data_IF_605090426508
#
_entry.id   IF_605090426508
#
_cell.length_a   1.000
_cell.length_b   1.000
_cell.length_c   1.000
_cell.angle_alpha   90.00
_cell.angle_beta   90.00
_cell.angle_gamma   90.00
#
_symmetry.space_group_name_H-M   'P 1'
#
loop_
_entity.id
_entity.type
_entity.pdbx_description
1 polymer ?
#
# COMPACT_ATOMS: atom_id res chain seq x y z
N UNK A 1 7.76 30.00 -3.57
CA UNK A 1 7.01 30.55 -4.62
C UNK A 1 6.33 31.89 -4.04
N UNK A 2 6.51 33.21 -4.19
CA UNK A 2 6.45 34.51 -3.71
C UNK A 2 4.74 34.43 -3.68
N UNK A 3 3.73 35.52 -2.24
CA UNK A 3 2.45 35.15 -1.87
C UNK A 3 1.84 35.77 -2.77
N UNK A 4 1.90 36.48 -3.67
CA UNK A 4 0.53 37.20 -4.73
C UNK A 4 0.22 35.98 -5.66
N UNK A 5 1.88 35.68 -6.51
CA UNK A 5 1.81 34.11 -6.99
C UNK A 5 0.99 33.14 -6.74
N UNK A 6 1.02 32.60 -5.12
CA UNK A 6 0.36 31.45 -4.74
C UNK A 6 -1.22 31.76 -4.71
N UNK A 7 -1.20 33.27 -3.99
CA UNK A 7 -2.99 33.42 -4.27
C UNK A 7 -3.72 33.56 -5.72
N UNK A 8 -3.16 33.96 -7.03
CA UNK A 8 -3.53 34.02 -7.90
C UNK A 8 -3.45 32.19 -8.24
N UNK A 9 -2.57 31.66 -8.64
CA UNK A 9 -2.57 30.50 -8.43
C UNK A 9 -4.08 29.35 -7.62
N UNK A 10 -4.16 29.59 -6.55
CA UNK A 10 -4.70 29.12 -5.94
C UNK A 10 -6.56 29.47 -6.45
N UNK A 11 -6.60 30.52 -6.36
CA UNK A 11 -7.96 31.31 -7.05
C UNK A 11 -8.25 30.76 -8.72
N UNK A 12 -7.37 30.33 -8.97
CA UNK A 12 -7.56 29.71 -10.66
C UNK A 12 -7.89 28.57 -10.25
N UNK A 13 -7.35 27.66 -9.62
CA UNK A 13 -7.19 26.10 -8.87
C UNK A 13 -8.31 25.87 -8.25
N UNK A 14 -8.91 26.55 -7.67
CA UNK A 14 -10.48 26.60 -7.37
C UNK A 14 -11.52 26.58 -8.07
N UNK A 15 -11.11 27.70 -9.14
CA UNK A 15 -12.27 27.64 -10.23
C UNK A 15 -12.38 26.77 -11.47
N UNK A 16 -11.12 26.18 -11.43
CA UNK A 16 -10.61 25.23 -12.46
C UNK A 16 -11.45 23.90 -11.77
N UNK A 17 -11.89 23.67 -10.78
CA UNK A 17 -12.43 22.41 -10.02
C UNK A 17 -13.77 22.39 -9.92
N UNK A 18 -14.12 23.92 -9.23
CA UNK A 18 -15.57 23.94 -9.03
C UNK A 18 -16.50 24.88 -9.69
N UNK A 19 -15.96 25.42 -10.39
CA UNK A 19 -16.64 26.50 -12.00
C UNK A 19 -17.06 27.40 -11.09
N UNK A 20 -16.76 27.95 -9.72
CA UNK A 20 -17.39 29.52 -8.98
C UNK A 20 -16.35 29.75 -8.55
N UNK A 21 -16.74 31.22 -8.31
CA UNK A 21 -15.62 31.66 -7.25
C UNK A 21 -15.31 31.12 -5.81
N UNK A 22 -13.68 31.16 -5.20
CA UNK A 22 -13.40 30.59 -4.06
C UNK A 22 -14.12 31.18 -3.24
N UNK A 23 -14.72 32.09 -2.69
CA UNK A 23 -15.40 32.69 -1.89
C UNK A 23 -16.67 32.47 -1.53
N UNK A 24 -17.23 31.63 -2.90
CA UNK A 24 -18.63 31.04 -2.46
C UNK A 24 -17.78 29.72 -2.07
N UNK A 25 -17.18 29.18 -2.18
CA UNK A 25 -16.49 27.71 -1.69
C UNK A 25 -17.08 27.17 -0.17
N UNK A 26 -16.91 26.06 0.13
CA UNK A 26 -17.31 25.30 1.38
C UNK A 26 -15.55 25.34 1.86
N UNK A 27 -14.91 24.65 2.76
CA UNK A 27 -14.13 24.87 3.58
C UNK A 27 -13.12 23.73 3.04
N UNK A 28 -14.31 22.56 2.84
CA UNK A 28 -13.83 21.07 1.90
C UNK A 28 -13.50 21.63 0.44
N UNK A 29 -14.05 22.44 0.08
CA UNK A 29 -13.75 23.14 -1.54
C UNK A 29 -12.71 23.29 -1.43
N UNK A 30 -12.34 24.57 -0.67
CA UNK A 30 -11.31 25.13 0.30
C UNK A 30 -10.07 24.58 -0.19
N UNK A 31 -9.94 23.18 0.35
CA UNK A 31 -8.83 22.19 0.96
C UNK A 31 -8.28 21.42 -0.33
N UNK A 32 -9.42 21.39 -1.09
CA UNK A 32 -9.47 20.40 -2.06
C UNK A 32 -8.56 20.88 -3.28
N UNK A 33 -9.26 22.48 -3.37
CA UNK A 33 -8.51 23.29 -4.27
C UNK A 33 -6.73 23.58 -3.99
N UNK A 34 -6.65 23.87 -2.30
CA UNK A 34 -5.27 23.83 -1.98
C UNK A 34 -4.38 22.77 -2.05
N UNK A 35 -5.29 21.24 -1.80
CA UNK A 35 -4.24 19.92 -2.18
C UNK A 35 -4.06 19.84 -3.29
N UNK A 36 -5.00 20.18 -4.54
CA UNK A 36 -4.40 19.90 -5.74
C UNK A 36 -3.48 21.18 -6.10
N UNK A 37 -3.84 22.33 -5.80
CA UNK A 37 -2.30 23.45 -6.43
C UNK A 37 -1.22 22.39 -5.70
N UNK A 38 -0.98 22.46 -3.92
CA UNK A 38 0.22 21.70 -3.82
C UNK A 38 0.72 20.31 -4.59
N UNK A 39 -0.30 19.49 -5.03
CA UNK A 39 0.12 18.58 -6.02
C UNK A 39 0.62 18.71 -6.97
N UNK A 40 0.13 20.15 -7.68
CA UNK A 40 0.64 20.86 -8.73
C UNK A 40 2.40 20.98 -8.69
N UNK A 41 2.32 21.91 -7.62
CA UNK A 41 3.90 21.96 -6.89
C UNK A 41 5.14 21.04 -6.71
N UNK A 42 4.94 19.93 -6.10
CA UNK A 42 5.47 19.11 -5.72
C UNK A 42 5.58 17.47 -6.55
N UNK A 43 4.54 17.75 -7.52
CA UNK A 43 4.50 16.90 -8.96
C UNK A 43 6.19 16.69 -9.52
N UNK A 44 6.43 17.72 -10.26
CA UNK A 44 7.90 17.84 -10.89
C UNK A 44 8.82 17.34 -9.87
N UNK A 45 9.25 17.50 -8.71
CA UNK A 45 10.13 16.84 -7.74
C UNK A 45 9.83 15.13 -7.95
N UNK A 46 8.12 14.87 -7.78
CA UNK A 46 8.21 13.12 -7.43
C UNK A 46 8.32 12.77 -9.23
N UNK A 47 8.03 13.16 -9.79
CA UNK A 47 8.08 12.50 -11.36
C UNK A 47 9.70 12.63 -11.27
N UNK A 48 10.86 13.82 -11.13
CA UNK A 48 12.44 13.82 -11.38
C UNK A 48 12.69 12.57 -10.43
N UNK A 49 12.24 12.43 -8.75
CA UNK A 49 12.86 11.99 -8.25
C UNK A 49 12.97 9.78 -8.41
N UNK A 50 11.45 10.04 -8.78
CA UNK A 50 11.42 8.17 -9.57
C UNK A 50 11.59 8.07 -10.64
N UNK A 51 12.40 8.66 -11.89
CA UNK A 51 13.38 8.72 -12.42
C UNK A 51 14.54 8.33 -12.62
N UNK A 52 15.02 9.65 -10.75
CA UNK A 52 16.81 9.50 -10.59
C UNK A 52 16.78 8.28 -10.05
N UNK A 53 15.44 7.70 -9.62
CA UNK A 53 15.80 6.14 -8.98
C UNK A 53 15.96 4.54 -9.35
N UNK A 54 15.28 5.06 -11.18
CA UNK A 54 15.72 3.99 -11.91
C UNK A 54 16.64 4.08 -12.40
N UNK A 55 17.43 5.80 -12.90
CA UNK A 55 18.70 5.83 -13.59
C UNK A 55 19.92 5.42 -12.52
N UNK A 56 19.64 5.82 -11.47
CA UNK A 56 21.04 5.33 -10.36
C UNK A 56 21.17 4.22 -9.82
N UNK A 57 19.95 3.46 -10.67
CA UNK A 57 19.37 1.99 -9.98
C UNK A 57 20.15 1.79 -8.35
N UNK A 58 19.86 2.75 -7.45
CA UNK A 58 20.05 2.41 -6.29
C UNK A 58 18.97 1.55 -5.10
N UNK A 59 19.87 1.15 -4.13
CA UNK A 59 19.15 -0.20 -3.48
C UNK A 59 17.11 1.02 -2.99
N UNK A 60 16.43 -0.18 -3.10
CA UNK A 60 14.88 0.57 -2.49
C UNK A 60 14.83 0.09 -1.33
N UNK A 61 14.59 0.45 -0.07
CA UNK A 61 13.60 -0.39 1.05
C UNK A 61 12.04 -0.26 0.26
N UNK A 62 11.34 -1.39 0.76
CA UNK A 62 10.09 -1.54 0.89
C UNK A 62 9.35 -2.05 2.58
N UNK A 63 8.40 -0.91 2.92
CA UNK A 63 8.25 -1.59 4.44
C UNK A 63 6.76 -1.51 3.88
N UNK A 64 6.25 -2.85 4.13
CA UNK A 64 4.95 -3.57 4.50
C UNK A 64 4.02 -4.05 5.95
N UNK A 65 3.00 -3.42 5.82
CA UNK A 65 2.44 -3.14 6.83
C UNK A 65 0.98 -3.31 6.46
N UNK A 66 0.08 -4.00 7.58
CA UNK A 66 -1.15 -3.90 7.25
C UNK A 66 -1.88 -2.85 7.84
N UNK A 67 -1.32 -1.58 8.56
CA UNK A 67 -1.43 -0.29 9.23
C UNK A 67 -0.54 0.67 9.00
N UNK A 68 -0.89 1.95 8.40
CA UNK A 68 -0.46 3.39 8.55
C UNK A 68 -1.25 4.17 8.86
N UNK A 69 -0.98 5.12 9.94
CA UNK A 69 -1.66 6.25 10.84
C UNK A 69 -0.62 7.61 10.10
N UNK A 70 -0.85 7.88 9.21
CA UNK A 70 -0.56 8.73 8.02
C UNK A 70 -0.67 10.04 8.84
N UNK A 71 -2.02 10.64 9.36
CA UNK A 71 -2.47 11.92 9.40
C UNK A 71 -2.74 12.53 8.68
N UNK A 72 -3.38 13.92 8.86
CA UNK A 72 -3.35 14.90 8.02
C UNK A 72 -2.03 15.34 7.41
N UNK A 73 -2.05 15.45 5.88
CA UNK A 73 -0.98 16.11 5.66
C UNK A 73 -0.56 17.42 4.61
N UNK A 74 -1.81 18.10 4.74
CA UNK A 74 -1.91 19.95 4.49
C UNK A 74 -0.72 20.37 5.12
N UNK A 75 -0.50 20.91 6.28
CA UNK A 75 0.46 21.30 7.15
C UNK A 75 1.67 20.94 6.87
N UNK A 76 1.90 19.82 6.79
CA UNK A 76 3.01 18.71 7.09
C UNK A 76 3.77 18.90 5.80
N UNK A 77 3.12 19.35 4.32
CA UNK A 77 3.44 18.88 2.95
C UNK A 77 4.34 20.67 2.83
N UNK A 78 2.90 21.42 3.13
CA UNK A 78 3.30 22.98 3.25
C UNK A 78 5.08 23.46 3.79
N UNK A 79 4.93 22.47 4.73
CA UNK A 79 6.34 22.85 5.97
C UNK A 79 7.23 22.24 5.19
N UNK A 80 6.92 20.79 4.66
CA UNK A 80 8.35 19.93 4.16
C UNK A 80 9.01 20.62 2.55
N UNK A 81 7.52 21.45 1.87
CA UNK A 81 8.05 22.57 1.15
C UNK A 81 8.59 23.63 1.15
N UNK A 82 8.71 24.31 2.32
CA UNK A 82 8.92 25.85 2.67
C UNK A 82 7.81 26.86 1.82
N UNK A 83 6.71 26.24 1.95
CA UNK A 83 5.35 27.07 1.81
C UNK A 83 4.49 27.14 2.89
N UNK A 84 4.27 26.75 3.97
CA UNK A 84 3.24 27.30 5.36
C UNK A 84 2.94 28.65 5.50
N UNK A 85 4.17 29.61 5.47
CA UNK A 85 3.77 30.21 5.82
C UNK A 85 3.57 31.93 4.98
N UNK A 86 3.88 31.17 3.96
CA UNK A 86 3.70 31.27 1.95
C UNK A 86 1.78 31.56 2.01
N UNK A 87 1.08 30.02 2.53
CA UNK A 87 -0.11 29.53 2.14
C UNK A 87 -0.98 30.19 3.25
N UNK A 88 -0.25 30.15 4.72
CA UNK A 88 -0.64 31.34 5.51
C UNK A 88 -1.30 32.75 5.25
N UNK A 89 -0.36 33.16 4.66
CA UNK A 89 -0.21 34.74 4.42
C UNK A 89 -1.20 35.06 3.21
N UNK A 90 -0.94 33.77 2.28
CA UNK A 90 -1.80 34.01 0.97
C UNK A 90 -3.38 33.65 1.28
N UNK A 91 -4.38 32.46 1.89
CA UNK A 91 -5.30 32.77 2.39
C UNK A 91 -5.84 33.82 3.13
N UNK A 92 -5.22 34.13 4.22
CA UNK A 92 -5.50 35.26 4.93
C UNK A 92 -6.02 36.10 4.16
N UNK A 93 -4.93 36.79 3.52
CA UNK A 93 -4.81 37.83 2.46
C UNK A 93 -6.56 37.64 1.32
N UNK A 94 -6.56 36.84 1.17
CA UNK A 94 -8.06 36.77 0.50
C UNK A 94 -9.04 35.90 1.27
N UNK A 95 -9.02 36.69 3.07
CA UNK A 95 -10.06 36.44 3.71
C UNK A 95 -10.55 34.86 4.04
N UNK A 96 -9.49 34.06 4.10
CA UNK A 96 -10.00 32.74 4.24
C UNK A 96 -9.08 32.33 5.72
N UNK A 97 -9.81 31.56 6.49
CA UNK A 97 -8.92 30.95 7.71
C UNK A 97 -8.32 29.78 7.13
N UNK A 98 -6.96 30.18 7.30
CA UNK A 98 -5.89 28.84 6.90
C UNK A 98 -6.47 27.64 8.38
N UNK A 99 -6.25 27.86 9.54
CA UNK A 99 -7.22 26.64 10.32
C UNK A 99 -8.12 26.15 10.38
N UNK A 100 -9.19 26.72 9.70
CA UNK A 100 -10.66 26.42 9.48
C UNK A 100 -10.47 25.46 7.66
N UNK A 101 -9.39 26.03 7.08
CA UNK A 101 -9.02 25.15 5.40
C UNK A 101 -8.64 23.81 6.01
N UNK A 102 -7.33 23.58 6.62
CA UNK A 102 -6.48 22.66 7.21
C UNK A 102 -7.40 21.78 8.30
N UNK A 103 -8.32 22.23 9.11
CA UNK A 103 -9.36 21.39 9.99
C UNK A 103 -10.04 20.47 9.06
N UNK A 104 -10.48 20.80 7.58
CA UNK A 104 -11.53 20.48 6.86
C UNK A 104 -10.82 19.22 6.73
N UNK A 105 -9.35 18.99 6.31
CA UNK A 105 -8.88 17.37 5.75
C UNK A 105 -9.10 16.49 6.46
N UNK A 106 -9.69 15.36 6.11
CA UNK A 106 -10.13 14.00 7.15
C UNK A 106 -8.81 13.20 7.53
N UNK A 107 -8.64 12.24 8.52
CA UNK A 107 -7.47 11.87 8.85
C UNK A 107 -7.79 10.04 7.71
N UNK A 108 -6.57 10.23 7.11
CA UNK A 108 -6.70 8.67 6.62
C UNK A 108 -7.17 7.44 6.99
N UNK A 109 -8.20 6.81 7.23
CA UNK A 109 -8.84 5.69 7.90
C UNK A 109 -7.83 4.46 7.28
N UNK A 110 -6.29 4.86 7.61
CA UNK A 110 -5.58 3.63 7.31
C UNK A 110 -4.33 2.43 8.09
N UNK A 111 -4.97 3.04 9.90
CA UNK A 111 -4.70 2.50 10.34
C UNK A 111 -5.37 2.23 12.15
N UNK A 112 -4.93 2.04 13.12
CA UNK A 112 -5.92 2.45 13.92
C UNK A 112 -4.47 2.55 15.26
N UNK A 113 -3.33 1.59 15.27
CA UNK A 113 -2.56 2.03 16.68
C UNK A 113 -1.30 2.20 16.50
N UNK A 114 -0.27 1.62 17.46
CA UNK A 114 0.96 2.45 17.34
C UNK A 114 1.85 1.70 16.54
N UNK A 115 1.34 0.52 15.59
CA UNK A 115 1.73 0.00 14.44
C UNK A 115 2.24 0.64 13.47
N UNK A 116 0.89 1.43 13.14
CA UNK A 116 0.84 1.95 11.95
C UNK A 116 0.97 3.25 12.27
N UNK A 117 0.96 3.89 13.38
CA UNK A 117 1.91 5.28 13.67
C UNK A 117 3.25 5.24 13.19
N UNK A 118 4.17 3.71 14.20
CA UNK A 118 4.88 3.65 14.14
C UNK A 118 6.00 3.45 12.37
N UNK A 119 4.76 3.11 11.24
CA UNK A 119 5.22 2.84 10.20
C UNK A 119 5.18 4.37 9.36
N UNK A 120 4.33 5.49 9.89
CA UNK A 120 3.97 6.40 9.16
C UNK A 120 5.29 7.63 9.40
N UNK A 121 5.85 7.34 10.46
CA UNK A 121 6.89 8.25 11.55
C UNK A 121 8.19 7.58 10.40
N UNK A 122 8.26 6.30 10.15
CA UNK A 122 9.06 5.65 9.53
C UNK A 122 9.12 6.42 7.93
N UNK A 123 8.15 5.81 7.44
CA UNK A 123 7.84 6.67 6.23
C UNK A 123 8.36 8.16 5.85
N UNK A 124 7.72 8.82 6.69
CA UNK A 124 8.69 10.20 6.75
C UNK A 124 10.19 10.60 7.09
N UNK A 125 10.54 9.64 8.44
CA UNK A 125 12.02 9.96 8.54
C UNK A 125 12.53 9.13 7.25
N UNK A 126 12.12 8.08 6.77
CA UNK A 126 13.18 7.71 5.56
C UNK A 126 13.01 8.93 4.72
N UNK A 127 11.94 9.81 4.01
CA UNK A 127 12.27 10.95 2.92
C UNK A 127 12.59 12.02 3.44
N UNK A 128 12.97 12.09 4.97
CA UNK A 128 13.51 13.70 5.70
C UNK A 128 14.85 12.87 5.50
N UNK A 129 15.48 11.82 6.03
CA UNK A 129 17.00 11.59 5.46
C UNK A 129 17.40 11.41 4.68
N UNK A 130 16.63 11.35 3.56
CA UNK A 130 16.69 10.95 1.83
C UNK A 130 17.23 9.31 1.69
N UNK A 131 16.54 8.52 2.02
CA UNK A 131 16.22 6.95 1.97
C UNK A 131 15.51 6.71 1.40
N UNK A 132 15.68 6.11 0.10
CA UNK A 132 15.03 5.81 -0.56
C UNK A 132 13.75 4.71 -0.28
N UNK A 133 12.94 4.98 0.40
CA UNK A 133 12.42 4.13 1.40
C UNK A 133 10.45 3.95 0.53
N UNK A 134 10.06 2.97 0.86
CA UNK A 134 8.52 2.99 -0.06
C UNK A 134 7.44 2.10 0.85
N UNK A 135 6.32 2.54 1.20
CA UNK A 135 5.58 1.86 2.26
C UNK A 135 4.12 0.99 1.05
N UNK A 136 4.08 -0.15 1.49
CA UNK A 136 3.25 -1.25 0.59
C UNK A 136 1.81 -1.32 1.92
N UNK A 137 0.98 -1.79 1.55
CA UNK A 137 -0.47 -1.42 2.52
C UNK A 137 -1.52 -1.87 1.61
N UNK A 138 -2.47 -1.64 2.38
CA UNK A 138 -4.24 -1.55 1.70
C UNK A 138 -4.97 -0.40 1.81
N UNK A 139 -5.53 -0.24 0.92
CA UNK A 139 -6.41 1.49 1.13
C UNK A 139 -7.70 0.73 1.64
N UNK A 140 -7.63 1.12 2.90
CA UNK A 140 -8.67 0.39 3.17
C UNK A 140 -9.84 1.46 2.88
N UNK A 141 -11.55 1.12 2.51
CA UNK A 141 -12.52 2.23 2.44
C UNK A 141 -13.00 2.74 3.77
N UNK A 142 -13.05 2.16 5.07
CA UNK A 142 -13.72 2.25 5.97
C UNK A 142 -12.56 1.95 7.72
N UNK A 143 -11.89 1.96 7.25
CA UNK A 143 -10.49 1.77 8.41
C UNK A 143 -10.76 0.80 9.13
N UNK A 144 -11.02 0.68 10.31
CA UNK A 144 -11.36 0.51 11.47
C UNK A 144 -12.83 0.56 11.96
N UNK A 145 -12.99 1.97 12.51
CA UNK A 145 -14.48 2.07 13.11
C UNK A 145 -14.63 3.89 13.53
N UNK A 146 -15.22 4.55 13.48
CA UNK A 146 -15.36 5.76 13.69
C UNK A 146 -16.59 5.56 15.12
N UNK A 147 -15.56 6.23 16.33
CA UNK A 147 -15.95 5.97 17.75
C UNK A 147 -17.08 7.33 18.05
N UNK A 148 -18.07 6.89 18.64
CA UNK A 148 -19.18 7.81 18.86
C UNK A 148 -19.70 7.32 20.36
N UNK A 149 -19.86 8.29 21.48
CA UNK A 149 -21.17 7.62 22.45
C UNK A 149 -22.25 8.34 22.65
N UNK A 150 -22.85 7.13 22.67
CA UNK A 150 -24.20 7.54 22.50
C UNK A 150 -24.98 6.66 23.90
N UNK A 151 -25.46 7.65 24.47
CA UNK A 151 -26.14 7.61 26.20
C UNK A 151 -24.95 6.32 27.11
N UNK A 152 -23.63 7.17 26.93
CA UNK A 152 -22.82 6.40 27.73
C UNK A 152 -22.17 5.19 27.41
N UNK A 153 -22.41 4.86 26.07
CA UNK A 153 -21.97 3.33 25.17
C UNK A 153 -20.93 4.02 24.05
N UNK A 154 -20.27 3.40 24.19
CA UNK A 154 -19.67 3.33 22.69
C UNK A 154 -20.41 2.67 21.46
N UNK A 155 -20.47 3.74 20.46
CA UNK A 155 -20.62 2.42 19.04
C UNK A 155 -19.84 2.88 17.76
N UNK A 156 -20.18 1.75 16.95
CA UNK A 156 -18.92 1.74 15.87
C UNK A 156 -19.76 2.42 14.54
N UNK A 157 -18.97 3.55 13.90
CA UNK A 157 -19.94 3.82 13.05
C UNK A 157 -18.78 3.73 11.93
N UNK A 158 -18.93 3.08 10.26
CA UNK A 158 -17.73 3.20 9.51
C UNK A 158 -17.36 4.80 9.09
N UNK A 159 -15.96 4.51 8.84
CA UNK A 159 -15.33 5.88 8.14
C UNK A 159 -15.81 6.36 6.89
N UNK A 160 -15.82 7.51 6.74
CA UNK A 160 -15.71 7.98 5.55
C UNK A 160 -15.22 9.21 4.90
N UNK A 161 -13.76 8.43 5.15
CA UNK A 161 -12.66 9.90 4.49
C UNK A 161 -12.26 9.84 3.45
N UNK A 162 -12.74 8.46 2.49
CA UNK A 162 -12.67 8.88 0.91
C UNK A 162 -14.32 8.83 0.49
N UNK A 163 -15.05 9.91 0.93
CA UNK A 163 -16.41 10.24 0.42
C UNK A 163 -16.41 11.47 -0.19
N UNK A 164 -14.84 11.90 -0.47
CA UNK A 164 -14.93 12.77 -1.79
C UNK A 164 -13.11 12.54 -2.26
N UNK A 165 -13.17 12.86 -3.32
CA UNK A 165 -11.57 12.09 -3.49
C UNK A 165 -10.32 12.53 -2.82
N UNK A 166 -9.98 12.04 -2.69
CA UNK A 166 -8.71 12.08 -1.72
C UNK A 166 -7.22 12.93 -2.44
N UNK A 167 -7.06 13.99 -1.89
CA UNK A 167 -6.17 14.70 -2.76
C UNK A 167 -4.81 14.26 -2.94
N UNK A 168 -4.23 13.65 -2.14
CA UNK A 168 -2.56 12.81 -2.25
C UNK A 168 -2.33 12.39 -2.82
N UNK A 169 -3.57 10.89 -3.21
CA UNK A 169 -3.15 9.92 -3.82
C UNK A 169 -3.08 10.44 -5.20
N UNK A 170 -2.52 8.73 -6.19
CA UNK A 170 -2.70 8.95 -7.50
C UNK A 170 -2.82 7.45 -7.91
N UNK A 171 -3.98 7.00 -8.96
CA UNK A 171 -4.35 5.96 -9.30
C UNK A 171 -3.29 5.75 -10.27
N UNK A 172 -3.05 4.50 -10.01
CA UNK A 172 -1.90 3.54 -11.05
C UNK A 172 -2.50 2.42 -11.78
N UNK A 173 -2.95 2.64 -12.37
CA UNK A 173 -3.66 1.34 -13.45
C UNK A 173 -2.96 0.77 -13.97
N UNK A 174 -2.25 1.57 -14.76
CA UNK A 174 -1.15 0.80 -15.95
C UNK A 174 -0.27 -0.16 -15.09
N UNK A 175 -0.54 -0.18 -13.26
CA UNK A 175 0.85 -1.00 -13.00
C UNK A 175 -0.31 -1.83 -11.65
N UNK A 176 -1.55 -2.54 -12.35
CA UNK A 176 -2.35 -3.35 -11.13
C UNK A 176 -1.81 -4.62 -11.54
N UNK A 177 -2.04 -5.48 -11.00
CA UNK A 177 -1.75 -6.89 -11.13
C UNK A 177 -2.84 -7.86 -10.25
N UNK A 178 -2.75 -8.80 -11.21
CA UNK A 178 -3.67 -9.99 -10.65
C UNK A 178 -3.21 -10.83 -9.25
N UNK A 179 -4.05 -10.86 -8.29
CA UNK A 179 -3.87 -12.21 -7.31
C UNK A 179 -4.80 -12.70 -7.02
N UNK A 180 -4.10 -14.29 -7.20
CA UNK A 180 -5.34 -15.37 -7.33
C UNK A 180 -5.48 -16.18 -6.03
N UNK A 181 -6.54 -16.56 -5.74
CA UNK A 181 -7.35 -17.39 -4.62
C UNK A 181 -7.50 -18.82 -4.75
N UNK A 182 -7.72 -19.57 -4.13
CA UNK A 182 -8.09 -21.03 -4.51
C UNK A 182 -7.72 -21.37 -5.49
N UNK A 183 -8.06 -22.25 -6.00
CA UNK A 183 -8.33 -23.53 -7.48
C UNK A 183 -7.41 -24.27 -6.84
N UNK A 184 -7.29 -25.23 -7.96
CA UNK A 184 -6.08 -26.07 -8.39
C UNK A 184 -4.84 -25.96 -8.12
N UNK A 185 -3.83 -26.41 -7.69
CA UNK A 185 -2.46 -26.44 -8.30
C UNK A 185 -1.83 -27.73 -8.17
N UNK A 186 -0.99 -28.07 -9.67
CA UNK A 186 -0.36 -29.10 -9.51
C UNK A 186 0.94 -28.62 -10.23
N UNK A 187 1.83 -29.79 -10.28
CA UNK A 187 3.23 -29.34 -11.05
C UNK A 187 3.26 -30.36 -12.18
N UNK A 188 3.43 -29.80 -13.51
CA UNK A 188 3.78 -30.67 -14.54
C UNK A 188 5.11 -30.21 -15.39
N UNK A 189 5.78 -31.28 -16.03
CA UNK A 189 7.15 -30.82 -16.59
C UNK A 189 6.55 -30.66 -17.76
N UNK A 190 7.67 -29.30 -17.64
CA UNK A 190 7.73 -28.57 -19.34
C UNK A 190 8.46 -29.59 -20.28
N UNK A 191 8.45 -29.08 -21.50
CA UNK A 191 9.17 -29.82 -22.79
C UNK A 191 10.91 -30.22 -22.59
N UNK A 192 11.38 -29.59 -21.36
CA UNK A 192 12.62 -29.70 -21.07
C UNK A 192 12.90 -30.06 -19.64
N UNK A 193 11.70 -30.99 -18.66
CA UNK A 193 12.25 -31.58 -18.00
C UNK A 193 11.45 -30.65 -16.20
N UNK A 194 11.84 -29.42 -16.35
CA UNK A 194 11.14 -28.77 -15.52
C UNK A 194 9.64 -28.59 -15.04
N UNK A 195 9.73 -28.69 -13.69
CA UNK A 195 8.26 -28.60 -12.99
C UNK A 195 7.83 -26.81 -13.35
N UNK A 196 6.68 -26.87 -13.70
CA UNK A 196 6.19 -25.95 -13.57
C UNK A 196 4.81 -25.80 -13.14
N UNK A 197 3.96 -24.73 -12.19
CA UNK A 197 2.71 -25.04 -11.62
C UNK A 197 1.63 -24.91 -12.78
N UNK A 198 0.93 -25.12 -12.45
CA UNK A 198 -0.61 -25.73 -13.79
C UNK A 198 -1.48 -24.60 -12.90
N UNK A 199 -1.99 -23.60 -12.86
CA UNK A 199 -3.31 -23.33 -12.41
C UNK A 199 -4.74 -23.41 -12.79
N UNK A 200 -5.81 -23.73 -11.89
CA UNK A 200 -7.17 -24.09 -12.60
C UNK A 200 -7.89 -23.98 -11.50
N UNK A 201 -9.18 -23.03 -12.15
CA UNK A 201 -10.55 -22.81 -11.24
C UNK A 201 -9.82 -21.34 -10.17
N UNK A 202 -9.06 -20.67 -10.33
CA UNK A 202 -8.67 -19.82 -9.50
C UNK A 202 -9.67 -18.56 -9.27
N UNK A 203 -9.42 -17.95 -8.16
CA UNK A 203 -10.90 -16.54 -8.09
C UNK A 203 -9.86 -15.42 -8.18
N UNK A 204 -9.76 -14.83 -9.35
CA UNK A 204 -8.63 -13.65 -9.73
C UNK A 204 -9.13 -12.29 -9.38
N UNK A 205 -8.30 -11.41 -8.54
CA UNK A 205 -8.72 -10.30 -7.98
C UNK A 205 -7.80 -9.16 -8.69
N UNK A 206 -8.17 -8.29 -9.42
CA UNK A 206 -7.10 -7.06 -9.64
C UNK A 206 -6.87 -6.43 -8.18
N UNK A 207 -5.55 -6.21 -8.18
CA UNK A 207 -4.94 -5.20 -7.18
C UNK A 207 -4.68 -3.58 -7.56
N UNK A 208 -5.44 -3.14 -7.76
CA UNK A 208 -5.08 -1.62 -8.54
C UNK A 208 -4.27 -0.45 -7.77
N UNK A 209 -2.98 -0.45 -7.69
CA UNK A 209 -2.15 0.94 -6.39
C UNK A 209 -2.28 2.05 -6.82
N UNK A 210 -2.53 2.70 -5.69
CA UNK A 210 -2.94 3.92 -5.33
C UNK A 210 -1.87 4.70 -4.91
N UNK A 211 -0.97 5.72 -4.92
CA UNK A 211 0.58 5.93 -4.72
C UNK A 211 0.32 7.48 -4.04
N UNK A 212 0.83 7.42 -2.88
CA UNK A 212 0.82 8.55 -1.62
C UNK A 212 1.96 9.34 -2.03
N UNK A 213 2.76 10.22 -2.21
CA UNK A 213 3.97 10.76 -1.73
C UNK A 213 4.21 11.22 -0.62
N UNK A 214 5.28 10.77 -0.29
CA UNK A 214 6.14 11.26 1.13
C UNK A 214 7.26 12.47 0.74
N UNK A 215 7.29 12.82 1.20
CA UNK A 215 8.42 14.42 1.16
C UNK A 215 8.59 15.08 2.11
N UNK A 216 10.13 14.44 1.53
CA UNK A 216 11.24 14.71 2.72
C UNK A 216 11.07 16.36 2.70
N UNK A 217 11.91 16.49 4.17
CA UNK A 217 11.74 17.78 4.74
C UNK A 217 13.11 18.71 3.62
N UNK A 218 12.77 19.96 2.72
CA UNK A 218 14.25 20.51 2.21
C UNK A 218 15.03 19.94 2.17
N UNK A 219 14.49 18.68 1.62
CA UNK A 219 15.75 17.58 0.91
C UNK A 219 15.52 16.96 -0.63
N UNK A 220 13.97 17.59 -1.55
CA UNK A 220 13.93 16.97 -2.47
C UNK A 220 13.68 15.60 -2.77
N UNK A 221 13.61 15.13 -1.83
CA UNK A 221 13.36 13.21 -1.61
C UNK A 221 11.86 13.07 -1.63
N UNK A 222 11.37 12.42 -2.84
CA UNK A 222 9.78 12.32 -2.99
C UNK A 222 9.63 10.64 -2.70
N UNK A 223 9.97 9.90 -1.66
CA UNK A 223 9.09 8.35 -1.77
C UNK A 223 7.60 8.48 -1.62
N UNK A 224 7.19 6.83 -1.56
CA UNK A 224 5.55 6.60 -1.97
C UNK A 224 5.05 5.68 -1.05
N UNK A 225 3.80 5.95 -0.33
CA UNK A 225 3.15 5.10 0.27
C UNK A 225 2.34 4.56 -0.90
N UNK A 226 2.49 2.99 -1.45
CA UNK A 226 1.57 2.23 -2.31
C UNK A 226 0.36 1.70 -1.49
N UNK A 227 -0.54 2.21 -1.47
CA UNK A 227 -1.62 1.08 -1.31
C UNK A 227 -2.72 0.96 -2.24
N UNK A 228 -2.96 -0.74 -2.26
CA UNK A 228 -3.76 -1.30 -2.73
C UNK A 228 -5.10 -1.40 -2.80
N UNK A 229 -5.69 -1.06 -3.80
CA UNK A 229 -7.71 -1.56 -3.63
C UNK A 229 -7.80 -2.61 -4.76
N UNK A 230 -8.76 -3.51 -4.43
CA UNK A 230 -9.45 -4.99 -4.74
C UNK A 230 -10.49 -4.31 -6.09
N UNK A 231 -10.21 -4.55 -6.82
CA UNK A 231 -11.42 -4.50 -8.17
C UNK A 231 -11.37 -5.72 -8.97
N UNK A 232 -12.88 -5.82 -9.55
CA UNK A 232 -12.53 -6.86 -10.79
C UNK A 232 -11.65 -6.75 -12.04
N UNK A 233 -11.10 -7.61 -11.80
CA UNK A 233 -10.32 -7.70 -13.31
C UNK A 233 -11.16 -7.42 -14.46
N UNK A 234 -10.34 -7.00 -15.44
CA UNK A 234 -10.92 -6.11 -16.53
C UNK A 234 -11.53 -7.29 -17.18
N UNK A 235 -12.60 -7.13 -18.35
CA UNK A 235 -13.22 -8.94 -18.68
C UNK A 235 -13.43 -10.02 -18.12
N UNK A 236 -13.58 -9.83 -16.71
CA UNK A 236 -14.63 -10.64 -15.59
C UNK A 236 -15.55 -10.33 -14.84
N UNK A 237 -16.09 -9.49 -15.49
CA UNK A 237 -17.47 -8.87 -14.77
C UNK A 237 -18.76 -9.52 -15.54
N UNK A 238 -18.58 -10.41 -16.43
CA UNK A 238 -19.83 -11.70 -16.58
C UNK A 238 -19.91 -12.63 -15.65
N UNK A 239 -18.58 -12.98 -14.64
CA UNK A 239 -18.31 -13.57 -13.39
C UNK A 239 -19.21 -13.17 -12.04
N UNK A 240 -19.20 -11.42 -12.01
CA UNK A 240 -19.37 -10.77 -11.04
C UNK A 240 -20.48 -10.57 -10.93
N UNK A 241 -22.52 -10.67 -11.70
CA UNK A 241 -23.45 -10.21 -11.40
C UNK A 241 -24.52 -10.15 -10.63
N UNK A 242 -23.96 -10.10 -9.64
CA UNK A 242 -24.91 -9.75 -8.47
C UNK A 242 -24.12 -9.26 -7.18
N UNK A 243 -24.80 -8.40 -6.65
CA UNK A 243 -24.24 -7.43 -5.16
C UNK A 243 -23.37 -8.30 -4.65
N UNK A 244 -24.00 -9.61 -4.58
CA UNK A 244 -23.13 -10.76 -3.11
C UNK A 244 -22.22 -11.02 -3.80
N UNK A 245 -21.71 -10.99 -4.99
CA UNK A 245 -20.57 -11.97 -5.54
C UNK A 245 -19.57 -10.42 -5.64
N UNK A 246 -20.00 -9.53 -6.18
CA UNK A 246 -18.78 -8.29 -5.91
C UNK A 246 -18.28 -7.52 -4.68
N UNK A 247 -19.60 -7.95 -3.41
CA UNK A 247 -19.08 -7.91 -2.22
C UNK A 247 -18.20 -8.65 -1.64
N UNK A 248 -17.75 -9.50 -2.33
CA UNK A 248 -16.15 -10.39 -2.05
C UNK A 248 -14.94 -9.54 -2.36
N UNK A 249 -15.08 -9.46 -3.54
CA UNK A 249 -13.57 -8.43 -3.71
C UNK A 249 -13.71 -7.37 -3.17
N UNK A 250 -14.75 -6.46 -2.54
CA UNK A 250 -14.67 -5.43 -1.95
C UNK A 250 -14.16 -5.51 -0.43
N UNK A 251 -14.82 -6.26 -0.31
CA UNK A 251 -14.66 -7.03 1.70
C UNK A 251 -12.78 -7.05 2.07
N UNK A 252 -12.43 -7.32 1.02
CA UNK A 252 -10.84 -7.14 0.80
C UNK A 252 -9.99 -6.04 1.30
N UNK A 253 -10.33 -4.86 0.58
CA UNK A 253 -10.14 -3.37 0.85
C UNK A 253 -11.33 -2.55 1.63
N UNK A 254 -12.31 -3.36 2.32
CA UNK A 254 -13.00 -2.66 2.77
C UNK A 254 -12.76 -1.69 4.98
N UNK A 255 -12.94 -3.05 5.35
CA UNK A 255 -12.58 -2.59 6.81
C UNK A 255 -10.95 -3.37 7.58
N UNK A 256 -10.05 -2.58 7.88
CA UNK A 256 -8.88 -2.88 8.47
C UNK A 256 -9.49 -3.97 9.56
N UNK A 257 -8.62 -5.04 10.07
CA UNK A 257 -8.87 -5.94 11.16
C UNK A 257 -10.05 -6.38 10.92
N UNK A 258 -11.02 -6.88 10.07
CA UNK A 258 -12.26 -7.66 10.47
C UNK A 258 -12.72 -8.82 11.46
N UNK A 259 -13.28 -8.80 11.83
CA UNK A 259 -13.62 -9.40 13.25
C UNK A 259 -13.42 -10.75 12.89
N UNK A 260 -12.46 -12.35 12.87
CA UNK A 260 -11.50 -13.26 12.92
C UNK A 260 -12.18 -14.10 13.88
N UNK A 261 -13.14 -13.91 14.73
CA UNK A 261 -13.91 -14.95 15.32
C UNK A 261 -14.32 -16.24 15.01
N UNK A 262 -14.99 -15.66 13.87
CA UNK A 262 -15.88 -17.06 12.78
C UNK A 262 -14.52 -17.38 11.83
N UNK A 263 -14.92 -18.64 11.05
CA UNK A 263 -14.09 -18.89 9.90
C UNK A 263 -14.31 -18.08 8.87
N UNK A 264 -14.90 -17.34 8.41
CA UNK A 264 -15.42 -16.12 6.98
C UNK A 264 -14.13 -15.51 7.45
N UNK A 265 -14.52 -14.73 8.45
CA UNK A 265 -13.43 -13.53 9.39
C UNK A 265 -11.83 -14.36 8.90
N UNK A 266 -11.83 -15.35 9.65
CA UNK A 266 -10.49 -15.46 9.59
C UNK A 266 -9.59 -15.73 7.89
N UNK A 267 -10.82 -16.37 7.45
CA UNK A 267 -10.40 -16.62 5.67
C UNK A 267 -10.39 -15.25 5.32
N UNK A 268 -11.04 -14.00 5.57
CA UNK A 268 -11.30 -13.01 4.90
C UNK A 268 -9.66 -12.05 5.40
N UNK A 269 -9.14 -12.11 6.66
CA UNK A 269 -8.18 -11.45 7.01
C UNK A 269 -6.84 -11.96 6.33
N UNK A 270 -6.66 -13.78 6.09
CA UNK A 270 -5.92 -14.32 5.20
C UNK A 270 -5.46 -13.84 3.96
N UNK A 271 -7.37 -13.48 3.51
CA UNK A 271 -7.50 -12.73 2.08
C UNK A 271 -6.32 -11.70 1.57
N UNK A 272 -7.01 -10.59 2.68
CA UNK A 272 -6.21 -9.24 2.97
C UNK A 272 -4.67 -9.19 3.28
N UNK A 273 -4.06 -10.16 3.57
CA UNK A 273 -2.61 -10.47 4.07
C UNK A 273 -1.66 -10.72 2.90
N UNK A 274 -2.22 -11.97 1.77
CA UNK A 274 -1.71 -12.35 0.79
C UNK A 274 -1.67 -11.03 -0.27
N UNK A 275 -3.26 -10.53 -0.21
CA UNK A 275 -3.62 -9.84 -1.42
C UNK A 275 -2.84 -8.24 -1.70
N UNK A 276 -2.82 -8.06 -0.31
CA UNK A 276 -1.37 -7.14 -0.13
C UNK A 276 0.45 -7.64 -0.06
N UNK A 277 0.71 -8.99 0.38
CA UNK A 277 1.63 -9.62 0.30
C UNK A 277 2.02 -9.88 -1.53
N UNK A 278 1.16 -10.07 -2.05
CA UNK A 278 0.89 -10.78 -3.73
C UNK A 278 1.40 -9.75 -4.53
N UNK A 279 0.19 -8.32 -4.03
CA UNK A 279 0.19 -7.30 -5.02
C UNK A 279 1.37 -6.22 -4.73
N UNK A 280 2.29 -6.16 -3.37
CA UNK A 280 3.38 -5.47 -3.49
C UNK A 280 4.51 -6.30 -3.73
N UNK A 281 4.44 -7.58 -3.56
CA UNK A 281 6.26 -8.55 -3.67
C UNK A 281 5.89 -8.55 -5.84
N UNK A 282 4.82 -8.57 -6.05
CA UNK A 282 4.65 -8.70 -7.71
C UNK A 282 5.33 -7.18 -7.88
N UNK A 283 4.55 -5.95 -7.32
CA UNK A 283 5.23 -4.30 -7.77
C UNK A 283 6.72 -4.30 -7.74
N UNK A 284 7.45 -5.51 -6.32
CA UNK A 284 8.74 -4.83 -6.46
C UNK A 284 9.77 -5.95 -7.84
N UNK A 285 8.99 -6.91 -7.98
CA UNK A 285 9.56 -7.51 -9.00
C UNK A 285 9.56 -7.14 -10.43
N UNK A 286 8.34 -6.14 -10.67
CA UNK A 286 8.36 -5.27 -12.14
C UNK A 286 9.32 -4.01 -11.36
N UNK A 287 9.67 -4.02 -10.52
CA UNK A 287 10.36 -2.37 -10.61
C UNK A 287 11.96 -2.89 -10.69
N UNK A 288 11.84 -4.18 -10.33
CA UNK A 288 13.10 -4.68 -10.79
C UNK A 288 13.93 -5.04 -11.38
N UNK A 289 12.92 -5.80 -12.49
CA UNK A 289 12.82 -6.32 -13.75
C UNK A 289 13.41 -5.10 -14.71
N UNK A 290 12.60 -3.29 -14.49
CA UNK A 290 12.64 -2.35 -15.14
C UNK A 290 14.50 -1.89 -15.13
N UNK A 291 15.26 -2.48 -14.23
CA UNK A 291 16.47 -2.08 -14.03
C UNK A 291 17.10 -2.30 -14.88
N UNK A 292 17.04 -3.75 -15.44
CA UNK A 292 17.43 -4.72 -16.44
C UNK A 292 18.83 -5.19 -15.65
N UNK A 293 18.83 -5.82 -14.72
CA UNK A 293 19.69 -6.49 -13.63
C UNK A 293 19.54 -8.08 -13.41
N UNK A 294 20.90 -9.09 -13.42
CA UNK A 294 20.55 -9.90 -12.96
C UNK A 294 20.05 -10.60 -11.86
N UNK A 295 19.12 -11.40 -11.49
CA UNK A 295 18.84 -11.47 -10.24
C UNK A 295 19.61 -11.76 -8.95
N UNK A 296 20.91 -12.27 -9.55
CA UNK A 296 21.60 -12.66 -8.46
C UNK A 296 22.36 -10.99 -7.32
N UNK A 297 21.76 -9.83 -8.13
CA UNK A 297 21.81 -8.20 -7.48
C UNK A 297 20.68 -7.61 -6.64
N UNK A 298 19.77 -9.15 -6.63
CA UNK A 298 18.45 -8.61 -6.37
C UNK A 298 18.16 -8.43 -4.73
N UNK A 299 19.11 -8.89 -3.79
CA UNK A 299 19.62 -8.22 -2.38
C UNK A 299 20.57 -7.26 -2.66
N UNK A 300 21.01 -6.54 -3.37
CA UNK A 300 21.26 -5.08 -3.44
C UNK A 300 20.71 -4.18 -3.91
N UNK A 301 19.65 -4.28 -4.35
CA UNK A 301 18.78 -3.37 -5.18
C UNK A 301 17.51 -3.27 -4.30
N UNK A 302 17.07 -4.37 -3.35
CA UNK A 302 15.87 -4.53 -2.99
C UNK A 302 15.92 -4.43 -1.19
N UNK A 303 15.45 -4.07 -0.19
CA UNK A 303 15.02 -4.96 0.69
C UNK A 303 13.63 -4.99 1.33
N UNK A 304 13.26 -5.71 1.69
CA UNK A 304 11.71 -6.11 1.63
C UNK A 304 11.31 -6.45 3.29
N UNK A 305 10.95 -5.51 4.33
CA UNK A 305 10.64 -5.10 5.44
C UNK A 305 9.02 -5.56 6.15
N UNK A 306 9.23 -6.71 6.68
CA UNK A 306 7.86 -7.36 7.18
C UNK A 306 7.72 -6.48 8.85
N UNK A 307 6.37 -5.95 8.78
CA UNK A 307 6.06 -5.09 9.74
C UNK A 307 5.26 -5.89 10.46
N UNK A 308 6.03 -6.77 11.58
CA UNK A 308 4.81 -7.55 12.73
C UNK A 308 4.91 -8.84 11.80
N UNK A 309 3.81 -9.77 12.11
CA UNK A 309 3.33 -11.50 11.41
C UNK A 309 2.83 -11.17 10.03
N UNK A 310 1.74 -9.92 9.54
CA UNK A 310 0.92 -10.29 8.57
C UNK A 310 1.42 -9.91 7.51
N UNK A 311 2.52 -9.27 7.38
CA UNK A 311 3.25 -9.41 5.53
C UNK A 311 3.67 -10.99 5.69
N UNK A 312 3.99 -11.90 6.59
CA UNK A 312 4.50 -12.81 6.75
C UNK A 312 5.19 -13.57 4.88
N UNK A 313 3.63 -13.79 4.26
CA UNK A 313 3.62 -14.04 2.96
C UNK A 313 4.33 -13.34 1.88
N UNK A 314 4.93 -12.20 1.76
CA UNK A 314 5.88 -11.86 1.10
C UNK A 314 6.82 -13.10 0.70
N UNK A 315 7.32 -13.93 2.13
CA UNK A 315 8.17 -14.75 1.99
C UNK A 315 8.14 -15.50 1.01
N UNK A 316 7.45 -16.57 1.37
CA UNK A 316 6.69 -17.57 0.08
C UNK A 316 6.23 -17.10 -0.90
N UNK A 317 5.70 -16.10 -1.26
CA UNK A 317 4.83 -15.18 -2.61
C UNK A 317 6.86 -14.81 -3.42
N UNK A 318 7.35 -14.49 -2.56
CA UNK A 318 8.97 -14.00 -3.50
C UNK A 318 9.45 -15.67 -4.40
N UNK A 319 9.82 -16.39 -3.21
CA UNK A 319 9.71 -17.71 -3.56
C UNK A 319 8.79 -18.59 -5.29
N UNK A 320 7.65 -17.77 -4.67
CA UNK A 320 6.94 -18.29 -6.21
C UNK A 320 7.09 -17.77 -7.03
N UNK A 321 7.47 -16.16 -7.04
CA UNK A 321 7.77 -15.98 -8.30
C UNK A 321 8.99 -16.01 -9.42
N UNK A 322 10.30 -16.09 -7.97
CA UNK A 322 11.47 -16.61 -8.42
C UNK A 322 11.95 -18.25 -9.07
N UNK A 323 10.97 -18.70 -8.51
CA UNK A 323 10.81 -20.41 -8.94
C UNK A 323 9.98 -20.41 -10.47
N UNK A 324 8.47 -20.23 -9.81
CA UNK A 324 7.54 -20.81 -10.81
C UNK A 324 7.71 -19.86 -12.14
N UNK A 325 7.89 -18.34 -12.13
CA UNK A 325 7.89 -17.29 -13.22
C UNK A 325 8.98 -17.06 -13.59
N UNK A 326 10.36 -17.04 -12.88
CA UNK A 326 11.57 -16.42 -13.28
C UNK A 326 12.10 -17.61 -13.31
N UNK A 327 11.47 -18.88 -13.12
CA UNK A 327 12.84 -20.20 -13.69
C UNK A 327 14.01 -20.31 -12.68
N UNK A 328 14.40 -19.41 -11.47
CA UNK A 328 15.28 -19.46 -10.74
C UNK A 328 15.16 -21.58 -10.02
N UNK A 329 16.39 -22.07 -9.72
CA UNK A 329 16.86 -23.08 -9.04
C UNK A 329 16.33 -22.75 -7.57
N UNK A 330 15.32 -23.28 -6.53
CA UNK A 330 15.37 -23.09 -5.30
C UNK A 330 16.51 -22.71 -4.25
N UNK A 331 17.77 -23.12 -4.67
CA UNK A 331 18.78 -22.42 -3.99
C UNK A 331 19.18 -20.88 -4.16
N UNK A 332 19.26 -20.88 -5.46
CA UNK A 332 19.23 -19.19 -5.61
C UNK A 332 18.01 -18.42 -5.60
N UNK A 333 17.14 -18.82 -5.62
CA UNK A 333 15.52 -18.35 -4.77
C UNK A 333 15.65 -18.11 -3.32
N UNK A 334 16.01 -19.16 -2.69
CA UNK A 334 16.14 -19.13 -1.22
C UNK A 334 17.19 -17.92 -0.93
N UNK A 335 18.26 -18.42 -1.16
CA UNK A 335 19.41 -17.21 -0.83
C UNK A 335 19.15 -15.59 -1.35
N UNK A 336 18.02 -15.40 -2.78
CA UNK A 336 17.69 -14.15 -2.84
C UNK A 336 16.66 -13.62 -1.53
N UNK A 337 15.91 -14.47 -1.46
CA UNK A 337 14.70 -14.24 -0.44
C UNK A 337 15.47 -14.06 0.83
N UNK A 338 16.03 -14.79 1.45
CA UNK A 338 16.49 -14.80 2.95
C UNK A 338 17.60 -13.14 3.39
N UNK A 339 18.34 -12.93 1.74
CA UNK A 339 19.18 -11.42 2.04
C UNK A 339 18.37 -10.61 1.62
N UNK A 340 17.33 -10.69 1.52
CA UNK A 340 16.30 -9.20 0.74
C UNK A 340 15.29 -9.10 1.92
N UNK A 341 14.92 -9.92 3.15
CA UNK A 341 14.01 -9.92 3.44
C UNK A 341 14.30 -10.11 5.26
N UNK A 342 13.95 -9.00 6.20
CA UNK A 342 13.65 -8.69 7.16
C UNK A 342 12.14 -8.61 8.48
N UNK A 343 12.47 -9.22 9.15
CA UNK A 343 11.31 -9.24 10.58
C UNK A 343 11.46 -8.15 11.65
N UNK A 344 11.05 -7.24 11.83
CA UNK A 344 10.47 -6.51 13.13
C UNK A 344 9.32 -7.31 13.92
N UNK A 345 9.10 -8.22 14.48
CA UNK A 345 8.66 -8.49 15.86
C UNK A 345 7.80 -7.17 17.15
N UNK A 346 7.01 -7.22 17.23
CA UNK A 346 5.78 -5.76 18.11
C UNK A 346 5.45 -6.35 19.46
N UNK A 347 5.36 -8.27 19.50
CA UNK A 347 4.84 -8.99 20.37
C UNK A 347 5.47 -9.63 21.49
N UNK A 348 5.75 -9.64 22.70
CA UNK A 348 6.16 -10.47 23.85
C UNK A 348 5.63 -11.70 23.56
N UNK A 349 4.32 -11.69 24.08
CA UNK A 349 3.72 -12.86 24.29
C UNK A 349 3.37 -14.10 23.60
N UNK A 350 4.04 -15.58 23.15
CA UNK A 350 4.25 -16.33 22.19
C UNK A 350 2.24 -16.30 22.04
N UNK A 351 1.93 -16.53 22.83
CA UNK A 351 0.15 -16.81 22.14
C UNK A 351 -0.22 -15.82 21.52
N UNK A 352 0.20 -14.79 21.61
CA UNK A 352 -0.34 -13.59 20.19
C UNK A 352 0.55 -13.76 19.11
N UNK A 353 1.66 -14.70 18.73
CA UNK A 353 1.67 -14.85 17.56
C UNK A 353 0.64 -15.55 16.37
N UNK A 354 1.04 -14.80 15.31
CA UNK A 354 -0.36 -15.40 14.72
C UNK A 354 -0.18 -16.64 14.00
N UNK A 355 -1.50 -17.44 13.84
CA UNK A 355 -1.24 -19.00 13.44
C UNK A 355 -2.27 -19.07 12.62
N UNK A 356 -2.44 -20.31 11.57
CA UNK A 356 -3.39 -20.48 10.97
C UNK A 356 -3.30 -22.04 10.69
N UNK A 357 -4.88 -22.63 10.38
CA UNK A 357 -4.95 -23.76 10.06
C UNK A 357 -4.69 -24.13 8.80
N UNK A 358 -3.63 -25.17 8.71
CA UNK A 358 -3.10 -25.66 7.59
C UNK A 358 -4.05 -25.84 6.01
N UNK A 359 -5.22 -26.47 6.52
CA UNK A 359 -6.42 -26.48 5.69
C UNK A 359 -6.69 -25.17 5.22
N UNK A 360 -6.75 -23.84 5.72
CA UNK A 360 -7.00 -22.90 5.32
C UNK A 360 -6.39 -22.41 4.17
N UNK A 361 -5.02 -22.83 4.27
CA UNK A 361 -3.70 -21.68 3.80
C UNK A 361 -3.82 -22.81 2.30
N UNK A 362 -3.51 -24.09 2.73
CA UNK A 362 -4.01 -25.13 1.81
C UNK A 362 -5.16 -24.73 0.46
N UNK A 363 -6.46 -24.54 1.01
CA UNK A 363 -7.63 -23.96 0.63
C UNK A 363 -7.68 -22.96 -0.29
N UNK A 364 -6.95 -21.64 0.26
CA UNK A 364 -6.89 -20.57 0.02
C UNK A 364 -5.56 -20.42 -1.19
N UNK A 365 -4.88 -20.83 -0.62
CA UNK A 365 -3.34 -20.60 -1.43
C UNK A 365 -2.32 -21.89 -1.48
N UNK A 366 -3.13 -22.71 -2.32
CA UNK A 366 -2.35 -23.98 -2.84
C UNK A 366 -0.92 -23.89 -2.81
N UNK A 367 -0.17 -23.85 -3.81
CA UNK A 367 0.83 -23.52 -4.60
C UNK A 367 1.68 -22.28 -3.25
N UNK A 368 1.59 -21.43 -2.35
CA UNK A 368 1.90 -20.87 -1.45
C UNK A 368 2.61 -22.11 -0.32
N UNK A 369 1.69 -22.97 0.04
CA UNK A 369 1.38 -24.18 1.21
C UNK A 369 2.62 -25.04 0.74
N UNK A 370 2.48 -25.53 -0.53
CA UNK A 370 3.69 -26.54 -0.90
C UNK A 370 4.87 -26.14 -0.89
N UNK A 371 5.17 -24.68 -1.38
CA UNK A 371 6.52 -23.68 -0.93
C UNK A 371 7.00 -23.61 0.57
N UNK A 372 5.72 -23.45 1.57
CA UNK A 372 5.83 -23.40 3.25
C UNK A 372 6.33 -24.98 3.27
N UNK A 373 5.91 -26.05 3.09
CA UNK A 373 6.25 -27.50 2.82
C UNK A 373 7.62 -27.59 2.68
N UNK A 374 8.09 -26.98 1.78
CA UNK A 374 9.41 -27.45 1.17
C UNK A 374 10.48 -26.62 1.61
N UNK A 375 10.52 -25.05 1.91
CA UNK A 375 10.87 -24.80 3.27
C UNK A 375 11.13 -25.20 4.69
N UNK A 376 9.85 -26.09 5.04
CA UNK A 376 9.94 -26.29 6.28
C UNK A 376 10.72 -27.72 6.31
N UNK A 377 10.47 -28.74 5.21
CA UNK A 377 11.41 -29.66 5.07
C UNK A 377 12.80 -29.95 5.23
N UNK A 378 13.53 -28.43 3.95
CA UNK A 378 14.64 -28.38 4.16
C UNK A 378 15.21 -28.00 5.11
N UNK A 379 14.29 -26.64 6.15
CA UNK A 379 15.24 -26.63 7.12
C UNK A 379 15.15 -27.57 8.46
N UNK A 380 14.27 -28.91 8.60
CA UNK A 380 14.17 -29.80 9.39
C UNK A 380 15.47 -30.91 8.80
N UNK A 381 15.83 -30.95 7.68
CA UNK A 381 16.80 -31.57 7.26
C UNK A 381 18.16 -31.49 7.32
N UNK A 382 18.52 -29.40 7.57
CA UNK A 382 19.58 -28.51 8.01
C UNK A 382 19.67 -28.64 9.19
N UNK A 383 18.60 -29.23 10.04
CA UNK A 383 19.09 -29.07 11.32
C UNK A 383 19.45 -30.15 12.01
N UNK A 384 19.09 -31.61 11.49
CA UNK A 384 19.80 -32.87 11.40
C UNK A 384 21.03 -33.00 10.51
#
# INVERSE_FOLDING_TARGET
>A
MKVDAFKDAYKKKFEDMFAVPYTSGSTTEQFQALGQLLRSIYTDKWVHYNQGKLDSKQKQVFYFSMEFLPGRQLKRYLLNLDLLDTARTALEELGLDFEAVAAAEVDPALGNGGLGRLASCFMDSMAATGVPGNGCGIRYRYGLFKQKFIDGYQIELPENWLRNPNSWEVRKESKSVIVRFGGNVWLEANQYGDLKPVYENTFDVLAVPYDTPQIGYRNDVVNNLRLFTAEIPPGHESYFTTPEQRKEIQEITEVLYPDDSNYEGRLLRLKQEYFMCSAGIQSIVRYFKSLDLPWSVFPDKVAIHINDTHPTLCIPELMRILVDEESLTWGQAWNIVKKSTSYTNHTILAEAMERWPIYMIEGLLPRIMQIIYEINRRHLVNKT
#
